data_IF_745496879423
#
_entry.id   IF_745496879423
#
_cell.length_a   1.000
_cell.length_b   1.000
_cell.length_c   1.000
_cell.angle_alpha   90.00
_cell.angle_beta   90.00
_cell.angle_gamma   90.00
#
_symmetry.space_group_name_H-M   'P 1'
#
loop_
_entity.id
_entity.type
_entity.pdbx_description
1 polymer ?
#
# COMPACT_ATOMS: atom_id res chain seq x y z
N UNK A 1 11.49 -14.01 -12.79
CA UNK A 1 10.13 -14.28 -12.49
C UNK A 1 10.05 -15.21 -11.17
N UNK A 2 9.65 -14.62 -9.95
CA UNK A 2 9.63 -15.02 -8.59
C UNK A 2 8.61 -16.48 -8.28
N UNK A 3 7.23 -16.00 -9.24
CA UNK A 3 6.33 -17.51 -9.34
C UNK A 3 6.11 -17.17 -10.63
N UNK A 4 6.31 -18.56 -11.15
CA UNK A 4 5.79 -19.85 -12.11
C UNK A 4 4.75 -20.86 -11.83
N UNK A 5 3.58 -20.65 -12.32
CA UNK A 5 2.94 -21.98 -11.93
C UNK A 5 3.40 -23.30 -12.15
N UNK A 6 3.63 -23.76 -11.82
CA UNK A 6 3.97 -25.55 -11.95
C UNK A 6 3.10 -26.48 -12.52
N UNK A 7 3.25 -27.20 -13.48
CA UNK A 7 2.10 -27.72 -14.34
C UNK A 7 1.58 -28.61 -13.26
N UNK A 8 2.30 -28.94 -11.68
CA UNK A 8 1.45 -29.91 -10.78
C UNK A 8 0.18 -28.52 -10.01
N UNK A 9 1.04 -27.39 -10.38
CA UNK A 9 -0.03 -26.91 -9.45
C UNK A 9 -1.66 -25.82 -10.38
N UNK A 10 -1.35 -26.45 -11.79
CA UNK A 10 -2.37 -25.96 -12.86
C UNK A 10 -3.49 -26.83 -12.11
N UNK A 11 -2.72 -28.07 -12.17
CA UNK A 11 -3.55 -29.18 -12.13
C UNK A 11 -4.81 -29.59 -11.06
N UNK A 12 -4.53 -28.31 -9.90
CA UNK A 12 -5.30 -28.62 -8.97
C UNK A 12 -6.33 -27.75 -9.23
N UNK A 13 -6.25 -26.92 -9.78
CA UNK A 13 -7.48 -25.52 -10.13
C UNK A 13 -7.48 -24.70 -9.01
N UNK A 14 -6.63 -24.33 -8.41
CA UNK A 14 -6.79 -23.53 -7.55
C UNK A 14 -5.98 -22.33 -8.06
N UNK A 15 -6.47 -21.25 -8.36
CA UNK A 15 -5.95 -20.05 -8.69
C UNK A 15 -5.97 -18.97 -8.16
N UNK A 16 -6.70 -18.99 -7.03
CA UNK A 16 -6.45 -18.29 -5.71
C UNK A 16 -6.11 -18.65 -4.05
N UNK A 17 -5.24 -17.84 -3.41
CA UNK A 17 -5.09 -17.93 -2.17
C UNK A 17 -5.62 -17.00 -0.97
N UNK A 18 -5.96 -17.63 0.28
CA UNK A 18 -6.17 -17.27 1.36
C UNK A 18 -5.84 -17.00 2.52
N UNK A 19 -5.50 -15.95 3.22
CA UNK A 19 -5.07 -15.36 4.83
C UNK A 19 -6.13 -14.55 5.15
N UNK A 20 -5.77 -14.09 6.26
CA UNK A 20 -6.26 -13.38 7.08
C UNK A 20 -5.16 -12.38 7.24
N UNK A 21 -5.34 -10.81 7.48
CA UNK A 21 -5.20 -10.00 8.27
C UNK A 21 -5.75 -9.24 9.18
N UNK A 22 -5.29 -8.99 10.36
CA UNK A 22 -6.25 -8.20 11.28
C UNK A 22 -8.15 -8.98 11.17
N UNK A 23 -7.80 -10.18 11.25
CA UNK A 23 -9.30 -10.86 11.31
C UNK A 23 -9.78 -10.72 10.37
N UNK A 24 -9.33 -10.09 8.81
CA UNK A 24 -9.61 -9.47 7.18
C UNK A 24 -9.59 -10.66 6.18
N UNK A 25 -10.29 -11.44 5.94
CA UNK A 25 -9.83 -12.18 4.96
C UNK A 25 -9.11 -11.51 3.63
N UNK A 26 -8.09 -11.79 3.00
CA UNK A 26 -8.15 -11.18 1.46
C UNK A 26 -7.42 -12.58 0.75
N UNK A 27 -8.33 -12.38 -0.59
CA UNK A 27 -7.81 -13.26 -1.71
C UNK A 27 -6.58 -12.73 -2.17
N UNK A 28 -5.56 -13.46 -2.74
CA UNK A 28 -4.60 -12.90 -3.87
C UNK A 28 -4.30 -14.07 -4.47
N UNK A 29 -3.57 -13.90 -5.79
CA UNK A 29 -3.42 -14.57 -7.04
C UNK A 29 -1.90 -15.52 -6.46
N UNK A 30 -2.04 -17.12 -7.35
CA UNK A 30 -1.11 -17.10 -6.41
C UNK A 30 0.37 -17.33 -7.01
N UNK A 31 0.20 -16.21 -8.36
CA UNK A 31 1.83 -15.55 -8.76
C UNK A 31 1.70 -14.26 -8.09
N UNK A 32 0.78 -13.58 -7.22
CA UNK A 32 0.64 -12.07 -6.71
C UNK A 32 1.48 -12.31 -5.58
N UNK A 33 1.72 -10.65 -5.50
CA UNK A 33 2.64 -10.67 -4.19
C UNK A 33 1.45 -10.68 -3.46
N UNK A 34 2.41 -11.21 -1.91
CA UNK A 34 1.37 -10.80 -0.58
C UNK A 34 2.56 -10.78 0.61
N UNK A 35 2.13 -10.18 1.55
CA UNK A 35 2.86 -10.21 2.70
C UNK A 35 3.09 -11.41 3.24
N UNK A 36 4.91 -11.91 3.37
CA UNK A 36 5.07 -13.23 3.86
C UNK A 36 5.22 -13.58 5.09
N UNK A 37 5.15 -12.51 6.16
CA UNK A 37 5.31 -12.59 7.73
C UNK A 37 4.22 -11.40 8.30
N UNK A 38 3.17 -12.37 8.64
CA UNK A 38 1.94 -11.67 8.65
C UNK A 38 1.86 -11.46 10.03
N UNK A 39 2.37 -11.91 11.02
CA UNK A 39 2.37 -10.83 12.39
C UNK A 39 3.58 -9.38 12.55
N UNK A 40 4.28 -9.44 11.78
CA UNK A 40 4.99 -8.44 11.62
C UNK A 40 4.53 -7.37 10.90
N UNK A 41 3.66 -7.28 9.65
CA UNK A 41 2.94 -6.75 8.82
C UNK A 41 1.82 -5.85 9.69
N UNK A 42 0.97 -7.43 10.66
CA UNK A 42 -0.24 -6.38 11.35
C UNK A 42 0.00 -5.74 12.14
N UNK A 43 1.73 -5.94 13.08
CA UNK A 43 1.77 -4.74 13.34
C UNK A 43 2.34 -3.29 12.80
N UNK A 44 2.91 -3.51 11.81
CA UNK A 44 2.70 -2.36 10.87
C UNK A 44 1.48 -2.03 10.29
N UNK A 45 0.65 -2.46 10.21
CA UNK A 45 -1.22 -2.04 9.97
C UNK A 45 -1.13 -1.34 11.00
N UNK A 46 -1.21 -1.99 12.59
CA UNK A 46 -1.80 -1.60 13.41
C UNK A 46 -0.64 0.45 14.04
N UNK A 47 0.18 0.10 13.69
CA UNK A 47 0.94 1.17 13.89
C UNK A 47 0.28 2.36 12.85
N UNK A 48 0.22 1.70 11.56
CA UNK A 48 0.08 2.97 10.54
C UNK A 48 -1.41 3.64 10.56
N UNK A 49 -2.73 2.50 11.46
CA UNK A 49 -3.67 3.12 12.09
C UNK A 49 -3.79 3.85 12.82
N UNK A 50 -2.89 4.31 13.74
CA UNK A 50 -2.87 5.45 15.06
C UNK A 50 -2.90 6.65 13.88
N UNK A 51 -2.57 6.92 13.23
CA UNK A 51 -2.30 7.82 12.19
C UNK A 51 -3.28 8.35 11.06
N UNK A 52 -4.58 7.14 10.75
CA UNK A 52 -5.51 7.21 9.60
C UNK A 52 -6.44 8.47 10.50
N UNK A 53 -7.50 9.24 9.86
CA UNK A 53 -8.63 9.91 9.98
C UNK A 53 -9.57 9.05 9.03
N UNK A 54 -10.26 8.20 9.96
CA UNK A 54 -11.61 7.63 9.06
C UNK A 54 -12.75 8.58 8.28
N UNK A 55 -12.70 9.66 8.79
CA UNK A 55 -14.14 10.56 8.43
C UNK A 55 -13.49 11.20 6.78
N UNK A 56 -12.03 11.24 6.66
CA UNK A 56 -11.80 11.56 5.32
C UNK A 56 -11.21 10.72 4.29
N UNK A 57 -11.26 11.15 3.38
CA UNK A 57 -10.66 9.98 1.80
C UNK A 57 -9.57 9.57 2.28
N UNK A 58 -9.41 7.96 2.02
CA UNK A 58 -7.78 7.66 1.81
C UNK A 58 -7.47 7.35 0.41
N UNK A 59 -6.37 7.50 -0.07
CA UNK A 59 -5.86 7.45 -1.08
C UNK A 59 -4.47 6.12 -1.30
N UNK A 60 -4.95 4.98 -1.47
CA UNK A 60 -4.02 4.18 -1.49
C UNK A 60 -3.34 3.78 -2.37
N UNK A 61 -1.86 4.13 -2.80
CA UNK A 61 -1.37 4.32 -3.88
C UNK A 61 -0.23 3.07 -4.30
N UNK A 62 -0.52 2.31 -4.42
CA UNK A 62 0.47 0.68 -4.89
C UNK A 62 -0.14 0.04 -4.16
N UNK A 63 -1.73 -0.36 -4.21
CA UNK A 63 -2.28 -0.96 -3.22
C UNK A 63 -2.60 -2.37 -3.36
N UNK A 64 -1.50 -2.94 -4.30
CA UNK A 64 -1.99 -4.25 -4.39
C UNK A 64 -2.86 -5.15 -4.28
N UNK A 65 -3.37 -5.99 -3.73
CA UNK A 65 -4.60 -6.46 -3.67
C UNK A 65 -5.66 -5.63 -2.62
N UNK A 66 -5.31 -4.44 -1.99
CA UNK A 66 -5.99 -3.64 -1.33
C UNK A 66 -5.92 -3.79 0.21
N UNK A 67 -4.50 -4.52 0.58
CA UNK A 67 -4.80 -4.97 2.25
C UNK A 67 -4.38 -3.87 2.93
N UNK A 68 -3.95 -2.67 2.52
CA UNK A 68 -3.60 -1.83 3.68
C UNK A 68 -5.38 -0.85 3.56
N UNK A 69 -5.54 -0.43 2.70
CA UNK A 69 -7.12 0.34 2.53
C UNK A 69 -7.86 -0.16 3.06
N UNK A 70 -8.31 -1.41 2.44
CA UNK A 70 -8.97 -2.30 2.90
C UNK A 70 -9.24 -2.31 4.60
N UNK A 71 -8.04 -2.61 5.29
CA UNK A 71 -8.22 -2.87 6.59
C UNK A 71 -8.27 -1.71 7.35
N UNK A 72 -7.44 -1.02 7.18
CA UNK A 72 -6.79 0.55 7.55
C UNK A 72 -7.29 1.59 7.31
N UNK A 73 -7.86 1.38 6.12
CA UNK A 73 -8.14 2.44 5.45
C UNK A 73 -9.74 3.39 5.42
N UNK A 74 -10.33 2.92 6.23
CA UNK A 74 -11.84 3.36 6.68
C UNK A 74 -12.68 3.03 5.61
N UNK A 75 -14.41 4.16 5.63
CA UNK A 75 -15.26 3.56 4.59
C UNK A 75 -14.80 4.36 3.57
N UNK A 76 -14.53 4.96 3.13
CA UNK A 76 -14.24 6.27 2.17
C UNK A 76 -12.88 6.16 1.21
N UNK A 77 -11.95 4.97 0.84
CA UNK A 77 -10.88 4.40 0.64
C UNK A 77 -10.92 4.33 -1.12
N UNK A 78 -10.21 4.95 -2.01
CA UNK A 78 -9.97 5.19 -3.28
C UNK A 78 -8.23 4.27 -3.17
N UNK A 79 -8.18 3.00 -3.82
CA UNK A 79 -7.15 1.92 -4.18
C UNK A 79 -6.59 1.96 -5.46
N UNK A 80 -5.42 2.29 -5.79
CA UNK A 80 -4.44 2.45 -7.12
C UNK A 80 -3.78 1.48 -7.17
N UNK A 81 -3.78 0.82 -8.31
CA UNK A 81 -2.98 -0.48 -8.39
C UNK A 81 -2.84 -0.87 -9.96
N UNK A 82 -1.90 -1.20 -10.66
CA UNK A 82 -1.41 -1.30 -11.71
C UNK A 82 -1.87 -2.81 -12.49
N UNK A 83 -1.09 -3.77 -11.26
CA UNK A 83 -1.36 -5.30 -11.51
C UNK A 83 -2.86 -5.64 -12.17
N UNK A 84 -3.39 -5.90 -12.63
CA UNK A 84 -4.27 -6.69 -13.50
C UNK A 84 -4.97 -7.74 -12.67
N UNK A 85 -3.94 -8.77 -12.29
CA UNK A 85 -4.44 -9.76 -11.42
C UNK A 85 -4.58 -9.26 -10.23
N UNK A 86 -4.00 -8.16 -9.41
CA UNK A 86 -4.21 -7.71 -8.00
C UNK A 86 -5.25 -6.95 -8.01
N UNK A 87 -5.58 -6.14 -9.06
CA UNK A 87 -6.90 -5.34 -9.03
C UNK A 87 -8.21 -6.53 -9.09
N UNK A 88 -7.97 -7.51 -10.10
CA UNK A 88 -8.71 -8.47 -9.89
C UNK A 88 -9.59 -9.24 -8.50
N UNK A 89 -8.52 -9.25 -7.52
CA UNK A 89 -8.55 -9.71 -6.15
C UNK A 89 -8.73 -8.86 -5.16
N UNK A 90 -8.19 -7.64 -5.72
CA UNK A 90 -8.90 -6.43 -5.01
C UNK A 90 -10.01 -6.37 -5.00
N UNK A 91 -10.88 -6.09 -6.06
CA UNK A 91 -11.83 -6.29 -6.67
C UNK A 91 -13.34 -7.16 -5.87
N UNK A 92 -12.55 -8.29 -5.68
CA UNK A 92 -13.32 -9.69 -4.83
C UNK A 92 -13.39 -8.94 -3.60
N UNK A 93 -12.42 -9.06 -2.83
CA UNK A 93 -11.91 -8.42 -1.59
C UNK A 93 -13.06 -7.55 -1.22
N UNK A 94 -13.15 -6.06 -2.24
CA UNK A 94 -13.57 -5.26 -2.32
C UNK A 94 -15.48 -5.57 -1.54
N UNK A 95 -15.59 -6.69 -2.31
CA UNK A 95 -17.27 -7.33 -2.63
C UNK A 95 -17.44 -8.24 -1.41
N UNK A 96 -16.30 -8.83 -0.83
CA UNK A 96 -16.43 -9.90 0.27
C UNK A 96 -16.62 -9.28 1.52
N UNK A 97 -15.42 -8.22 1.32
CA UNK A 97 -15.89 -7.13 3.10
C UNK A 97 -17.05 -6.82 3.14
N UNK A 98 -17.88 -6.39 2.11
CA UNK A 98 -18.16 -5.39 1.73
C UNK A 98 -18.80 -4.06 2.24
N UNK A 99 -16.95 -3.75 1.75
CA UNK A 99 -16.81 -2.07 1.71
C UNK A 99 -16.81 -1.63 0.80
N UNK A 100 -17.13 -0.11 1.24
CA UNK A 100 -17.28 1.24 0.21
C UNK A 100 -15.74 1.51 -0.39
N UNK A 101 -15.41 0.60 -1.33
CA UNK A 101 -13.85 1.29 -1.69
C UNK A 101 -14.29 1.59 -3.58
N UNK A 102 -13.26 1.96 -3.99
CA UNK A 102 -13.12 2.46 -5.25
C UNK A 102 -11.77 1.75 -6.07
N UNK A 103 -11.79 0.43 -6.53
CA UNK A 103 -10.39 0.13 -6.94
C UNK A 103 -10.53 0.83 -8.47
N UNK A 104 -8.91 1.16 -8.37
CA UNK A 104 -8.36 2.08 -10.15
C UNK A 104 -7.59 1.27 -10.56
N UNK A 105 -7.60 0.49 -11.86
CA UNK A 105 -6.78 -0.27 -13.06
C UNK A 105 -5.86 0.84 -13.35
N UNK A 106 -4.78 1.17 -12.73
CA UNK A 106 -3.36 2.38 -13.30
C UNK A 106 -2.59 2.53 -12.80
N UNK A 107 -1.34 3.01 -13.40
CA UNK A 107 -0.20 3.15 -12.71
C UNK A 107 -0.55 4.01 -11.78
N UNK A 108 0.32 4.52 -10.91
CA UNK A 108 0.27 5.56 -9.23
C UNK A 108 0.27 6.96 -10.34
N UNK A 109 1.36 7.01 -11.24
CA UNK A 109 1.75 8.60 -11.65
C UNK A 109 0.44 8.69 -13.43
N UNK A 110 -0.05 8.38 -13.28
CA UNK A 110 -1.81 8.31 -14.09
C UNK A 110 -2.63 8.37 -13.26
N UNK A 111 -2.89 8.08 -11.94
CA UNK A 111 -4.06 8.31 -11.40
C UNK A 111 -3.78 9.70 -10.46
N UNK A 112 -3.43 10.62 -10.53
CA UNK A 112 -2.83 11.83 -10.05
C UNK A 112 -3.94 12.37 -9.22
N UNK A 113 -4.88 12.68 -10.02
CA UNK A 113 -6.36 13.13 -10.14
C UNK A 113 -7.18 12.57 -8.64
N UNK A 114 -6.51 11.62 -7.92
CA UNK A 114 -7.12 11.26 -6.64
C UNK A 114 -6.47 11.94 -5.42
N UNK A 115 -5.56 12.35 -5.56
CA UNK A 115 -4.13 13.18 -4.82
C UNK A 115 -4.93 14.85 -4.50
N UNK A 116 -5.50 14.57 -3.25
CA UNK A 116 -6.16 16.04 -2.99
C UNK A 116 -5.70 16.34 -1.59
N UNK A 117 -5.58 17.73 -1.57
CA UNK A 117 -5.52 18.50 -0.16
C UNK A 117 -5.96 17.89 1.29
N UNK A 118 -7.22 17.18 0.97
CA UNK A 118 -8.06 16.40 1.07
C UNK A 118 -7.87 15.29 1.70
N UNK A 119 -6.97 14.72 1.44
CA UNK A 119 -7.19 13.34 1.21
C UNK A 119 -6.05 12.80 2.48
N UNK A 120 -5.92 12.18 2.89
CA UNK A 120 -4.64 11.12 3.36
C UNK A 120 -4.44 10.03 2.33
N UNK A 121 -2.73 10.36 2.12
CA UNK A 121 -2.41 9.75 1.16
C UNK A 121 -1.48 8.39 2.06
N UNK A 122 -1.89 6.78 1.54
CA UNK A 122 -1.03 6.25 1.88
C UNK A 122 0.14 5.66 0.21
N UNK A 123 0.90 5.07 0.84
CA UNK A 123 2.03 4.57 -0.37
C UNK A 123 2.96 3.91 -0.12
N UNK A 124 2.61 2.43 -0.87
CA UNK A 124 3.72 1.33 -0.59
C UNK A 124 4.48 1.12 -1.82
N UNK A 125 5.42 1.88 -2.60
CA UNK A 125 5.78 1.98 -3.54
C UNK A 125 6.63 0.33 -3.80
N UNK A 126 7.03 -0.07 -4.79
CA UNK A 126 8.46 -1.27 -5.33
C UNK A 126 9.59 -0.70 -4.79
N UNK A 127 10.50 -1.68 -4.90
CA UNK A 127 12.01 -0.81 -4.17
C UNK A 127 12.36 0.45 -5.07
N UNK A 128 12.08 0.94 -6.13
CA UNK A 128 12.61 1.77 -6.95
C UNK A 128 12.07 2.88 -6.12
N UNK A 129 11.25 3.39 -4.95
CA UNK A 129 10.52 4.19 -4.71
C UNK A 129 9.34 4.62 -5.33
N UNK A 130 9.05 6.06 -4.89
CA UNK A 130 7.66 6.74 -5.90
C UNK A 130 8.14 7.15 -7.11
N UNK A 131 7.02 7.39 -8.09
CA UNK A 131 7.24 8.06 -9.42
C UNK A 131 7.23 9.44 -8.82
N UNK A 132 8.77 10.82 -9.70
CA UNK A 132 8.58 11.49 -9.78
C UNK A 132 7.52 12.81 -10.02
N UNK A 133 6.46 12.32 -10.72
CA UNK A 133 5.27 12.58 -10.78
C UNK A 133 4.47 12.33 -9.85
N UNK A 134 4.34 11.54 -9.23
CA UNK A 134 3.48 11.61 -7.59
C UNK A 134 4.47 12.45 -6.53
N UNK A 135 5.63 12.72 -6.73
CA UNK A 135 5.97 13.78 -5.81
C UNK A 135 5.40 14.89 -6.24
N UNK A 136 6.13 15.03 -7.38
CA UNK A 136 4.97 16.50 -7.77
C UNK A 136 3.95 17.04 -7.14
N UNK A 137 2.92 15.94 -7.27
CA UNK A 137 1.89 16.01 -7.36
C UNK A 137 1.40 15.55 -5.51
N UNK A 138 2.06 15.48 -4.62
CA UNK A 138 2.18 15.70 -3.54
C UNK A 138 2.66 16.78 -2.51
N UNK A 139 3.68 17.78 -3.80
CA UNK A 139 4.34 18.92 -3.61
C UNK A 139 2.63 19.52 -3.25
N UNK A 140 1.95 19.51 -4.83
CA UNK A 140 1.58 20.97 -5.31
C UNK A 140 -0.02 20.65 -4.65
N UNK A 141 -0.10 19.59 -4.73
CA UNK A 141 -1.97 19.59 -3.68
C UNK A 141 -1.50 19.67 -2.29
N UNK A 142 -0.57 19.13 -1.80
CA UNK A 142 -0.29 19.45 -0.37
C UNK A 142 -1.21 18.65 0.69
N UNK A 143 -1.65 16.87 0.70
CA UNK A 143 -2.42 16.57 1.32
C UNK A 143 -1.78 16.82 3.08
N UNK A 144 -2.70 16.98 3.70
CA UNK A 144 -2.38 17.07 5.13
C UNK A 144 -1.39 16.22 6.03
N UNK A 145 -1.12 15.13 5.47
CA UNK A 145 -0.35 13.26 5.52
C UNK A 145 -0.31 12.81 4.57
N UNK A 146 1.01 12.35 4.88
CA UNK A 146 1.41 11.14 3.58
C UNK A 146 2.06 9.86 5.02
N UNK A 147 1.45 8.72 4.50
CA UNK A 147 1.67 7.27 5.69
C UNK A 147 2.66 6.53 4.02
N UNK A 148 4.06 6.57 4.41
CA UNK A 148 4.73 5.49 3.43
C UNK A 148 5.76 4.69 4.11
N UNK A 149 4.39 3.79 3.49
CA UNK A 149 5.71 2.47 3.97
C UNK A 149 6.87 1.95 2.67
N UNK A 150 7.89 1.48 3.26
CA UNK A 150 8.84 0.67 2.26
C UNK A 150 9.68 -0.36 2.99
N UNK A 151 9.81 -1.01 1.34
CA UNK A 151 11.03 -2.36 1.94
C UNK A 151 12.21 -1.86 1.17
N UNK A 152 12.72 -0.77 0.96
CA UNK A 152 13.64 -0.15 0.59
C UNK A 152 14.20 1.41 1.12
N UNK A 153 14.63 1.29 2.46
CA UNK A 153 14.74 3.10 2.96
C UNK A 153 15.42 4.29 2.29
N UNK A 154 16.52 3.16 1.48
CA UNK A 154 16.98 3.85 0.51
C UNK A 154 16.93 4.59 -0.49
N UNK A 155 15.69 4.50 -1.02
CA UNK A 155 14.70 4.92 -2.19
C UNK A 155 14.05 5.76 -1.26
N UNK A 156 13.18 5.85 -0.51
CA UNK A 156 12.53 6.35 0.92
C UNK A 156 13.21 7.45 1.36
N UNK A 157 13.94 7.59 1.71
CA UNK A 157 15.23 8.72 2.05
C UNK A 157 15.59 9.90 1.13
N UNK A 158 14.97 9.54 -0.25
CA UNK A 158 15.65 10.04 -1.40
C UNK A 158 14.34 10.46 -1.73
N UNK A 159 13.35 10.31 -1.44
CA UNK A 159 11.99 10.66 -1.66
C UNK A 159 12.10 11.28 -0.55
N UNK A 160 11.49 11.22 0.56
CA UNK A 160 11.24 11.96 1.78
C UNK A 160 12.47 13.54 1.56
N UNK A 161 13.30 13.22 0.88
CA UNK A 161 14.33 14.36 1.06
C UNK A 161 13.84 15.41 -0.13
N UNK A 162 13.00 15.12 -1.01
CA UNK A 162 12.26 15.83 -2.27
C UNK A 162 10.94 16.04 -1.49
N UNK A 163 10.39 15.80 -0.68
CA UNK A 163 9.23 16.13 -0.27
C UNK A 163 9.45 16.62 0.88
N UNK A 164 10.79 17.09 1.61
CA UNK A 164 10.83 17.74 2.86
C UNK A 164 10.61 19.66 2.15
N UNK A 165 10.67 19.64 0.97
CA UNK A 165 10.00 21.03 1.00
C UNK A 165 8.66 21.30 1.34
N UNK A 166 7.81 20.54 1.75
CA UNK A 166 6.39 20.73 2.16
C UNK A 166 6.31 20.55 3.67
N UNK A 167 7.09 18.98 3.75
CA UNK A 167 6.62 17.70 4.73
C UNK A 167 8.09 17.57 5.97
N UNK A 168 7.41 17.30 7.50
CA UNK A 168 8.23 17.16 8.02
C UNK A 168 8.60 15.52 8.38
N UNK A 169 9.33 14.97 8.76
CA UNK A 169 8.89 13.63 9.49
C UNK A 169 7.91 13.51 10.55
N UNK A 170 7.23 13.17 11.06
CA UNK A 170 6.48 13.50 12.27
C UNK A 170 6.76 11.49 13.05
N UNK A 171 7.07 10.65 12.42
CA UNK A 171 7.02 9.34 13.00
C UNK A 171 7.71 8.34 12.04
N UNK A 172 8.60 7.68 12.48
CA UNK A 172 8.83 6.65 11.61
C UNK A 172 9.45 5.52 12.51
N UNK A 173 9.13 4.06 12.08
CA UNK A 173 9.82 2.86 12.63
C UNK A 173 9.70 1.69 11.16
N UNK A 174 11.16 1.64 12.21
CA UNK A 174 11.73 0.03 11.10
C UNK A 174 10.86 -1.26 11.35
N UNK A 175 11.16 -2.55 10.57
CA UNK A 175 10.29 -3.76 11.00
C UNK A 175 11.31 -4.97 10.20
N UNK A 176 11.49 -5.87 10.74
CA UNK A 176 12.31 -6.64 10.60
C UNK A 176 10.87 -8.20 9.31
N UNK A 177 10.38 -7.63 8.84
CA UNK A 177 9.81 -8.42 7.70
C UNK A 177 10.40 -9.63 7.19
N UNK A 178 11.95 -9.97 6.89
CA UNK A 178 12.85 -10.52 6.50
C UNK A 178 13.84 -11.25 7.45
N UNK A 179 13.73 -11.89 8.38
CA UNK A 179 14.52 -12.41 9.77
C UNK A 179 15.56 -12.82 8.61
N UNK A 180 16.88 -12.59 9.06
CA UNK A 180 18.39 -13.67 8.58
C UNK A 180 18.26 -12.51 7.09
N UNK A 181 18.29 -11.79 6.81
CA UNK A 181 18.23 -11.09 5.53
C UNK A 181 18.47 -9.63 5.46
N UNK A 182 19.43 -8.59 4.45
CA UNK A 182 19.76 -7.31 4.94
C UNK A 182 18.33 -6.08 4.38
N UNK A 183 17.15 -7.12 4.65
CA UNK A 183 15.71 -6.02 3.97
C UNK A 183 15.22 -5.69 5.47
N UNK A 184 14.76 -4.46 5.28
CA UNK A 184 14.69 -4.02 6.47
C UNK A 184 13.01 -2.84 5.89
N UNK A 185 11.66 -3.21 6.36
CA UNK A 185 10.44 -2.41 6.16
C UNK A 185 10.94 -1.43 6.83
N UNK A 186 10.31 0.10 6.08
CA UNK A 186 10.53 0.90 6.96
C UNK A 186 8.98 2.12 6.85
N UNK A 187 8.69 2.34 7.95
CA UNK A 187 7.27 3.19 7.96
C UNK A 187 7.94 4.46 8.24
N UNK A 188 7.10 5.37 7.73
CA UNK A 188 7.42 7.08 7.72
C UNK A 188 6.05 7.69 8.03
N UNK A 189 5.85 8.34 8.88
CA UNK A 189 4.65 9.26 8.56
C UNK A 189 4.76 10.76 8.58
N UNK A 190 4.52 11.34 7.53
CA UNK A 190 5.13 12.60 6.78
C UNK A 190 3.80 14.12 7.17
N UNK A 191 4.25 14.74 7.92
CA UNK A 191 3.21 16.05 8.27
C UNK A 191 3.49 17.22 7.62
N UNK A 192 2.29 17.77 6.68
CA UNK A 192 2.39 19.18 6.34
C UNK A 192 3.23 20.00 7.43
N UNK A 193 4.00 21.22 6.56
CA UNK A 193 4.98 21.78 7.77
C UNK A 193 3.43 22.79 8.42
#
# INVERSE_FOLDING_TARGET
PASIITKRLQKWGIKALQDEILNTPFNYATEGFFQINLPVYEQALLDMKSWINHDINVVDLYSGVGSIGLTIGGNNVTLVEINENAVREMQKNIKILGKNAKAILAPSEKALEYISKDSLIIVDPPRAGLHNDVIDKLISEKPKRIIYLSCNPVTQARDIAKLSEKYGIKAHRGYNFFPKTPHIEHLAILDLY
#
